data_IF_270599075937
#
_entry.id   IF_270599075937
#
_cell.length_a   1.000
_cell.length_b   1.000
_cell.length_c   1.000
_cell.angle_alpha   90.00
_cell.angle_beta   90.00
_cell.angle_gamma   90.00
#
_symmetry.space_group_name_H-M   'P 1'
#
loop_
_entity.id
_entity.type
_entity.pdbx_description
1 polymer ?
#
# COMPACT_ATOMS: atom_id res chain seq x y z
N UNK A 1 5.38 44.51 31.65
CA UNK A 1 5.88 44.62 30.75
C UNK A 1 7.23 44.25 30.55
N UNK A 2 7.56 43.35 29.45
CA UNK A 2 6.65 42.08 28.85
C UNK A 2 6.79 40.89 28.64
N UNK A 3 5.68 39.92 28.63
CA UNK A 3 5.31 39.02 28.05
C UNK A 3 6.18 38.64 27.09
N UNK A 4 7.09 37.32 26.64
CA UNK A 4 7.18 36.58 25.71
C UNK A 4 7.40 35.31 25.93
N UNK A 5 6.68 34.36 26.12
CA UNK A 5 5.30 33.43 24.93
C UNK A 5 6.41 32.34 24.47
N UNK A 6 6.20 31.18 24.90
CA UNK A 6 6.58 29.83 25.17
C UNK A 6 6.06 29.57 23.18
N UNK A 7 7.44 29.59 22.61
CA UNK A 7 7.29 28.88 20.87
C UNK A 7 6.38 27.60 21.09
N UNK A 8 5.70 27.09 21.04
CA UNK A 8 4.63 25.70 20.81
C UNK A 8 5.17 25.66 19.44
N UNK A 9 5.63 24.70 19.08
CA UNK A 9 5.93 24.02 18.42
C UNK A 9 4.30 22.65 17.90
N UNK A 10 4.11 23.48 17.18
CA UNK A 10 2.75 23.07 16.34
C UNK A 10 2.72 21.61 15.79
N UNK A 11 3.03 21.16 16.55
CA UNK A 11 2.74 19.28 16.18
C UNK A 11 1.37 18.73 15.93
N UNK A 12 1.28 19.04 14.03
CA UNK A 12 0.17 18.35 13.27
C UNK A 12 -0.71 17.28 14.04
N UNK A 13 -2.04 17.28 14.29
CA UNK A 13 -3.16 16.72 15.11
C UNK A 13 -3.17 15.59 13.36
N UNK A 14 -1.71 14.59 13.46
CA UNK A 14 -2.11 13.60 12.47
C UNK A 14 -2.87 12.79 12.82
N UNK A 15 -4.74 13.02 12.54
CA UNK A 15 -5.48 12.12 12.70
C UNK A 15 -5.40 10.85 11.87
N UNK A 16 -5.32 9.43 12.67
CA UNK A 16 -6.02 8.65 11.86
C UNK A 16 -7.28 8.26 11.34
N UNK A 17 -7.60 8.35 10.62
CA UNK A 17 -9.01 8.24 10.10
C UNK A 17 -9.15 6.40 9.32
N UNK A 18 -10.00 5.95 9.96
CA UNK A 18 -10.64 4.35 9.77
C UNK A 18 -11.01 4.60 7.90
N UNK A 19 -11.02 3.31 7.15
CA UNK A 19 -11.74 3.35 5.65
C UNK A 19 -12.88 2.97 6.09
N UNK A 20 -13.91 3.79 5.64
CA UNK A 20 -15.24 3.70 5.69
C UNK A 20 -16.24 2.51 5.37
N UNK A 21 -15.52 1.31 4.31
CA UNK A 21 -16.23 0.20 4.10
C UNK A 21 -15.32 -0.83 3.88
N UNK A 22 -15.72 -2.20 3.74
CA UNK A 22 -14.21 -2.85 2.89
C UNK A 22 -14.38 -2.85 1.33
N UNK A 23 -13.42 -2.94 0.95
CA UNK A 23 -12.76 -3.14 -0.22
C UNK A 23 -11.90 -4.61 -0.29
N UNK A 24 -12.59 -5.50 -0.96
CA UNK A 24 -12.13 -6.70 -1.46
C UNK A 24 -12.06 -7.32 -2.72
N UNK A 25 -10.69 -8.01 -2.93
CA UNK A 25 -10.55 -8.70 -3.86
C UNK A 25 -9.50 -7.49 -4.95
N UNK A 26 -9.12 -6.98 -4.06
CA UNK A 26 -8.21 -5.54 -4.86
C UNK A 26 -6.88 -6.58 -5.99
N UNK A 27 -6.94 -6.86 -6.77
CA UNK A 27 -5.53 -7.26 -7.74
C UNK A 27 -4.81 -6.33 -8.63
N UNK A 28 -3.69 -6.29 -7.98
CA UNK A 28 -2.54 -5.55 -8.76
C UNK A 28 -1.07 -6.51 -9.39
N UNK A 29 -1.05 -6.07 -10.46
CA UNK A 29 -0.60 -7.21 -11.59
C UNK A 29 0.60 -6.24 -12.33
N UNK A 30 1.94 -6.37 -12.29
CA UNK A 30 3.01 -6.12 -13.15
C UNK A 30 3.63 -7.16 -14.09
N UNK A 31 3.60 -6.81 -15.04
CA UNK A 31 3.84 -7.77 -16.36
C UNK A 31 5.62 -8.00 -16.32
N UNK A 32 5.98 -8.93 -16.64
CA UNK A 32 6.82 -9.11 -16.98
C UNK A 32 7.33 -8.56 -18.74
N UNK A 33 8.37 -7.88 -18.34
CA UNK A 33 8.74 -6.73 -19.76
C UNK A 33 9.98 -7.80 -20.61
N UNK A 34 9.64 -8.58 -21.78
CA UNK A 34 10.61 -9.37 -22.35
C UNK A 34 11.70 -8.27 -22.86
N UNK A 35 12.86 -8.67 -22.78
CA UNK A 35 14.48 -7.97 -22.63
C UNK A 35 14.55 -7.27 -21.90
N UNK A 36 13.76 -6.83 -20.38
CA UNK A 36 14.80 -6.09 -19.59
C UNK A 36 15.62 -6.62 -18.98
N UNK A 37 16.31 -5.87 -18.69
CA UNK A 37 17.83 -6.29 -17.78
C UNK A 37 17.24 -6.58 -16.26
N UNK A 38 16.33 -5.91 -15.96
CA UNK A 38 15.79 -6.38 -14.35
C UNK A 38 14.70 -7.26 -14.06
N UNK A 39 14.05 -7.91 -13.25
CA UNK A 39 13.17 -8.06 -12.84
C UNK A 39 11.80 -7.22 -12.72
N UNK A 40 10.63 -7.19 -13.38
CA UNK A 40 9.55 -7.21 -13.56
C UNK A 40 8.10 -7.19 -12.95
N UNK A 41 8.08 -8.47 -12.61
CA UNK A 41 7.07 -9.26 -12.65
C UNK A 41 6.11 -9.12 -11.14
N UNK A 42 5.06 -9.15 -11.10
CA UNK A 42 4.86 -9.63 -9.75
C UNK A 42 3.10 -9.68 -9.34
N UNK A 43 2.42 -10.10 -8.77
CA UNK A 43 0.86 -10.00 -8.86
C UNK A 43 0.58 -10.34 -7.39
N UNK A 44 0.10 -9.42 -6.77
CA UNK A 44 -1.25 -9.78 -5.61
C UNK A 44 -2.22 -9.51 -5.69
N UNK A 45 -3.36 -9.93 -4.59
CA UNK A 45 -4.93 -10.00 -4.09
C UNK A 45 -4.45 -9.44 -3.00
N UNK A 46 -5.31 -8.37 -2.73
CA UNK A 46 -6.04 -8.46 -1.22
C UNK A 46 -6.83 -7.42 -1.05
N UNK A 47 -7.48 -7.57 0.24
CA UNK A 47 -8.31 -7.13 1.10
C UNK A 47 -8.30 -6.46 1.88
N UNK A 48 -9.24 -4.92 2.21
CA UNK A 48 -8.70 -3.90 3.53
C UNK A 48 -10.07 -3.99 3.85
N UNK A 49 -10.01 -3.92 5.30
CA UNK A 49 -11.12 -4.25 6.16
C UNK A 49 -10.70 -2.87 6.94
N UNK A 50 -12.23 -2.30 7.10
CA UNK A 50 -11.92 -0.72 8.43
C UNK A 50 -11.89 -1.58 9.31
N UNK A 51 -11.18 -0.57 10.68
CA UNK A 51 -10.50 -0.76 11.83
C UNK A 51 -11.72 0.12 12.96
N UNK A 52 -11.51 0.21 13.71
CA UNK A 52 -11.73 1.62 14.53
C UNK A 52 -11.37 2.68 14.23
N UNK A 53 -11.94 3.92 14.33
CA UNK A 53 -11.08 5.25 14.37
C UNK A 53 -9.73 5.60 15.01
N UNK A 54 -8.58 5.75 15.05
CA UNK A 54 -7.27 5.75 15.85
C UNK A 54 -6.80 4.63 15.75
N UNK A 55 -7.29 3.53 15.17
CA UNK A 55 -6.41 1.94 15.11
C UNK A 55 -5.41 2.44 14.18
N UNK A 56 -4.73 1.80 14.76
CA UNK A 56 -2.81 1.43 13.16
C UNK A 56 -3.43 0.76 12.57
N UNK A 57 -2.79 1.20 11.11
CA UNK A 57 -3.09 -0.21 9.85
C UNK A 57 -1.97 -1.32 10.73
N UNK A 58 -2.26 -2.39 10.01
CA UNK A 58 -1.86 -3.95 10.20
C UNK A 58 -1.87 -4.95 8.92
N UNK A 59 -1.18 -5.50 8.49
CA UNK A 59 -1.14 -6.12 7.59
C UNK A 59 -0.91 -7.65 8.01
N UNK A 60 -1.82 -8.48 7.47
CA UNK A 60 -1.54 -10.16 7.56
C UNK A 60 -1.44 -10.81 6.16
N UNK A 61 -1.18 -11.91 6.44
CA UNK A 61 -1.05 -12.94 5.15
C UNK A 61 -2.03 -14.35 5.78
N UNK A 62 -2.60 -14.37 4.61
CA UNK A 62 -3.96 -15.04 4.80
C UNK A 62 -3.68 -16.44 3.41
N UNK A 63 -2.68 -16.57 2.70
CA UNK A 63 -2.00 -17.19 1.42
C UNK A 63 -1.90 -18.52 1.71
N UNK A 64 -2.55 -19.25 1.14
CA UNK A 64 -2.61 -20.71 0.99
C UNK A 64 -2.14 -21.51 -0.21
N UNK A 65 -1.55 -20.34 -0.99
CA UNK A 65 -0.70 -21.00 -2.15
C UNK A 65 1.10 -21.08 -2.07
N UNK A 66 1.18 -22.56 -3.08
CA UNK A 66 2.29 -22.98 -3.49
C UNK A 66 3.08 -22.72 -4.51
N UNK A 67 4.62 -22.02 -4.84
CA UNK A 67 5.29 -22.06 -3.26
C UNK A 67 4.85 -21.09 -2.29
N UNK A 68 5.22 -21.61 -0.90
CA UNK A 68 5.40 -20.19 -0.21
C UNK A 68 6.17 -18.98 -0.55
N UNK A 69 5.35 -17.70 -0.38
CA UNK A 69 5.94 -16.57 -0.68
C UNK A 69 7.33 -16.54 -0.39
N UNK A 70 8.60 -15.91 -1.04
CA UNK A 70 9.55 -15.29 -0.46
C UNK A 70 9.37 -14.50 0.62
N UNK A 71 9.85 -14.45 2.14
CA UNK A 71 9.44 -13.19 3.16
C UNK A 71 10.12 -11.95 2.53
N UNK A 72 10.93 -12.01 1.87
CA UNK A 72 11.56 -10.76 1.47
C UNK A 72 10.62 -9.73 -0.15
N UNK A 73 10.16 -10.86 -0.42
CA UNK A 73 9.07 -10.19 -1.66
C UNK A 73 7.66 -9.90 -0.53
N UNK A 74 7.42 -10.35 0.77
CA UNK A 74 5.96 -10.02 1.82
C UNK A 74 6.67 -8.56 2.78
N UNK A 75 7.92 -8.80 3.22
CA UNK A 75 8.02 -7.40 4.15
C UNK A 75 8.16 -6.21 2.94
N UNK A 76 8.61 -6.60 1.48
CA UNK A 76 8.54 -5.18 0.68
C UNK A 76 7.18 -5.22 0.12
N UNK A 77 6.07 -5.84 0.04
CA UNK A 77 4.78 -5.21 0.28
C UNK A 77 4.27 -4.98 0.95
N UNK A 78 4.47 -5.01 2.42
CA UNK A 78 4.03 -4.53 3.18
C UNK A 78 4.13 -3.23 3.59
N UNK A 79 5.70 -3.24 2.90
CA UNK A 79 6.47 -1.90 3.09
C UNK A 79 5.69 -0.24 2.09
N UNK A 80 5.21 -1.45 0.94
CA UNK A 80 4.29 -0.20 0.08
C UNK A 80 3.17 -0.11 0.42
N UNK A 81 2.51 -0.87 0.96
CA UNK A 81 1.08 -1.04 1.71
C UNK A 81 0.99 0.01 2.72
N UNK A 82 2.22 0.32 3.96
CA UNK A 82 2.61 0.75 5.24
C UNK A 82 2.88 2.35 5.09
N UNK A 83 3.58 2.08 4.11
CA UNK A 83 4.07 3.62 2.93
C UNK A 83 3.33 4.55 2.60
N UNK A 84 2.53 3.84 2.32
CA UNK A 84 1.16 4.66 0.81
C UNK A 84 -0.32 4.71 1.70
N UNK A 85 -0.54 4.26 2.61
CA UNK A 85 -1.03 4.46 4.26
C UNK A 85 -1.01 5.36 5.28
N UNK A 86 0.34 5.53 5.03
CA UNK A 86 1.12 6.91 6.06
C UNK A 86 1.03 7.89 5.55
N UNK A 87 0.42 8.13 4.00
CA UNK A 87 0.85 9.20 3.34
C UNK A 87 1.96 9.72 2.54
N UNK A 88 3.05 8.56 2.82
CA UNK A 88 4.52 8.89 2.36
C UNK A 88 5.19 8.56 1.09
N UNK A 89 3.87 7.75 0.63
CA UNK A 89 4.02 7.39 -1.17
C UNK A 89 3.77 8.70 -2.03
N UNK A 90 3.95 9.44 -1.73
CA UNK A 90 3.58 10.68 -2.65
C UNK A 90 4.91 11.37 -2.37
N UNK A 91 5.91 11.45 -3.73
CA UNK A 91 6.80 12.80 -3.80
C UNK A 91 6.31 14.04 -3.76
N UNK A 92 4.98 14.27 -3.74
CA UNK A 92 4.54 15.61 -3.87
C UNK A 92 4.31 16.41 -2.08
N UNK A 93 5.22 17.61 -1.75
CA UNK A 93 5.32 17.67 -0.71
C UNK A 93 3.68 18.48 -0.06
N UNK A 94 2.86 18.44 -1.13
CA UNK A 94 1.48 18.28 -1.03
C UNK A 94 0.26 17.54 -0.28
N UNK A 95 0.80 16.43 -0.80
CA UNK A 95 -0.08 15.20 -0.81
C UNK A 95 1.00 14.34 0.64
N UNK A 96 1.59 14.96 1.27
CA UNK A 96 2.02 14.55 2.39
C UNK A 96 1.29 14.91 3.66
N UNK A 97 0.38 16.04 3.32
CA UNK A 97 -1.01 16.24 4.13
C UNK A 97 -2.02 15.16 4.26
N UNK A 98 -1.71 14.27 4.16
CA UNK A 98 -2.94 13.47 3.92
C UNK A 98 -3.02 12.83 5.79
N UNK A 99 -3.90 12.68 6.18
CA UNK A 99 -4.23 11.74 7.30
C UNK A 99 -3.92 10.37 6.92
N UNK A 100 -3.03 9.72 7.86
CA UNK A 100 -2.86 8.37 8.08
C UNK A 100 -4.37 7.51 7.97
N UNK A 101 -4.44 6.35 7.35
CA UNK A 101 -5.60 5.93 7.06
C UNK A 101 -5.21 4.62 7.79
N UNK A 102 -6.40 4.10 8.48
CA UNK A 102 -6.09 2.89 9.28
C UNK A 102 -7.01 2.20 9.04
N UNK A 103 -5.99 1.10 8.53
CA UNK A 103 -6.88 -0.16 7.83
C UNK A 103 -6.43 -1.78 8.37
N UNK A 104 -7.39 -2.67 8.21
CA UNK A 104 -6.34 -4.05 8.57
C UNK A 104 -6.71 -4.80 6.71
N UNK A 105 -5.45 -4.78 6.75
CA UNK A 105 -4.84 -5.36 4.98
C UNK A 105 -4.59 -6.91 5.44
N UNK A 106 -5.46 -7.50 4.43
CA UNK A 106 -5.12 -9.15 4.50
C UNK A 106 -5.18 -9.66 3.02
N UNK A 107 -3.66 -10.54 3.02
CA UNK A 107 -3.17 -10.64 1.73
C UNK A 107 -3.79 -12.05 1.28
N UNK A 108 -4.34 -12.17 0.38
CA UNK A 108 -5.30 -13.45 -0.36
C UNK A 108 -4.33 -14.20 -0.88
N UNK A 109 -3.83 -13.50 -1.38
CA UNK A 109 -2.32 -14.28 -2.52
C UNK A 109 -0.94 -13.65 -2.93
N UNK A 110 0.12 -13.97 -3.19
CA UNK A 110 1.16 -13.46 -3.52
C UNK A 110 1.23 -14.42 -4.68
N UNK A 111 1.82 -13.96 -6.13
CA UNK A 111 2.29 -14.66 -7.07
C UNK A 111 3.69 -13.88 -7.53
N UNK A 112 5.09 -14.28 -7.65
CA UNK A 112 6.23 -14.28 -7.86
C UNK A 112 6.86 -15.24 -9.17
N UNK A 113 8.18 -14.93 -9.13
CA UNK A 113 8.73 -15.68 -10.26
C UNK A 113 10.40 -15.54 -9.54
N UNK A 114 10.93 -16.33 -9.78
CA UNK A 114 12.67 -16.41 -9.02
C UNK A 114 13.34 -15.48 -9.95
N UNK A 115 13.06 -15.30 -10.93
CA UNK A 115 14.03 -14.98 -11.96
C UNK A 115 13.44 -13.11 -12.16
N UNK A 116 12.27 -13.11 -12.42
CA UNK A 116 11.31 -11.88 -13.20
C UNK A 116 10.61 -11.15 -11.94
N UNK A 117 10.85 -11.77 -10.28
CA UNK A 117 10.32 -10.99 -9.23
C UNK A 117 11.50 -9.92 -8.81
N UNK A 118 11.40 -9.07 -7.66
CA UNK A 118 12.60 -8.41 -7.09
C UNK A 118 11.37 -7.45 -6.00
N UNK A 119 11.79 -6.69 -4.46
CA UNK A 119 11.37 -6.26 -3.90
C UNK A 119 10.67 -5.21 -4.58
N UNK A 120 11.59 -4.41 -4.82
CA UNK A 120 10.79 -3.12 -5.51
C UNK A 120 10.04 -3.05 -6.65
N UNK A 121 9.56 -4.37 -7.11
CA UNK A 121 8.21 -4.79 -7.73
C UNK A 121 6.88 -5.14 -7.11
N UNK A 122 7.40 -5.38 -5.79
CA UNK A 122 6.34 -5.36 -4.74
C UNK A 122 6.18 -4.46 -3.39
N UNK A 123 6.92 -3.49 -3.42
CA UNK A 123 6.92 -2.47 -2.80
C UNK A 123 5.87 -1.68 -3.46
N UNK A 124 6.25 -1.52 -5.12
CA UNK A 124 5.20 -0.64 -5.72
C UNK A 124 3.56 -1.31 -5.94
N UNK A 125 3.63 -2.59 -6.09
CA UNK A 125 2.30 -2.93 -5.97
C UNK A 125 1.44 -3.32 -4.96
N UNK A 126 2.26 -3.10 -3.51
CA UNK A 126 1.37 -2.44 -2.12
C UNK A 126 0.69 -1.27 -2.68
N UNK A 127 1.64 -0.19 -2.73
CA UNK A 127 1.42 1.19 -2.82
C UNK A 127 0.13 1.57 -3.92
N UNK A 128 0.12 0.65 -5.28
CA UNK A 128 -1.01 0.70 -5.94
C UNK A 128 -2.31 0.17 -5.90
N UNK A 129 -1.91 -0.72 -4.52
CA UNK A 129 -3.59 -1.63 -4.13
C UNK A 129 -4.07 -0.47 -3.31
N UNK A 130 -3.21 -0.19 -2.06
CA UNK A 130 -3.91 1.14 -1.07
C UNK A 130 -4.58 1.81 -2.02
N UNK A 131 -4.00 3.01 -2.99
CA UNK A 131 -4.15 3.68 -4.21
C UNK A 131 -6.08 3.31 -4.62
N UNK A 132 -5.95 1.91 -4.91
CA UNK A 132 -6.69 1.60 -5.74
C UNK A 132 -8.22 1.28 -4.49
N UNK A 133 -8.07 0.81 -3.60
CA UNK A 133 -8.50 0.83 -2.75
C UNK A 133 -10.02 2.13 -1.66
N UNK A 134 -9.05 3.19 -1.49
CA UNK A 134 -9.39 4.28 -1.63
C UNK A 134 -9.69 5.14 -2.54
N UNK A 135 -9.56 4.89 -4.13
CA UNK A 135 -10.36 5.42 -5.38
C UNK A 135 -11.49 4.48 -4.70
N UNK A 136 -11.50 3.28 -4.73
CA UNK A 136 -12.82 2.56 -4.58
C UNK A 136 -13.76 3.26 -3.87
N UNK A 137 -13.48 3.55 -2.46
CA UNK A 137 -13.79 4.32 -1.51
C UNK A 137 -14.34 5.54 -2.17
N UNK A 138 -13.74 6.40 -2.41
CA UNK A 138 -13.76 7.73 -2.95
C UNK A 138 -15.12 7.42 -4.03
N UNK A 139 -14.69 6.62 -4.78
CA UNK A 139 -15.53 6.78 -6.34
C UNK A 139 -17.25 5.83 -6.12
N UNK A 140 -17.11 5.37 -4.69
CA UNK A 140 -18.41 4.09 -4.53
C UNK A 140 -18.27 3.13 -5.51
N UNK A 141 -17.31 2.66 -6.14
CA UNK A 141 -16.98 1.58 -7.43
C UNK A 141 -16.24 -0.03 -6.52
N UNK A 142 -16.81 -0.90 -7.22
CA UNK A 142 -16.10 -2.00 -6.72
C UNK A 142 -14.54 -2.06 -7.44
N UNK A 143 -13.27 -2.85 -7.01
CA UNK A 143 -12.04 -2.95 -7.38
C UNK A 143 -12.44 -3.15 -8.69
N UNK A 144 -10.89 -2.26 -9.54
CA UNK A 144 -10.78 -3.22 -11.26
C UNK A 144 -9.28 -3.42 -11.03
N UNK A 145 -8.80 -4.74 -11.75
CA UNK A 145 -7.74 -5.21 -12.17
C UNK A 145 -6.66 -4.06 -12.42
N UNK A 146 -5.56 -3.62 -11.58
CA UNK A 146 -4.57 -2.73 -11.94
C UNK A 146 -3.64 -4.06 -12.94
N UNK A 147 -3.58 -3.19 -14.19
CA UNK A 147 -1.96 -4.13 -14.60
C UNK A 147 -1.68 -2.89 -15.22
N UNK A 148 0.04 -2.95 -14.41
CA UNK A 148 1.59 -2.13 -15.19
C UNK A 148 2.38 -2.26 -15.72
N UNK A 149 3.27 -1.68 -15.75
CA UNK A 149 4.92 -1.98 -15.82
C UNK A 149 5.58 -1.14 -14.90
N UNK A 150 5.88 -2.03 -13.89
CA UNK A 150 6.64 -1.24 -12.89
C UNK A 150 7.85 -1.27 -13.99
N UNK A 151 8.47 0.26 -14.21
CA UNK A 151 9.74 0.68 -14.38
C UNK A 151 10.54 0.71 -12.66
N UNK A 152 11.78 0.08 -12.66
CA UNK A 152 12.49 0.71 -11.33
C UNK A 152 14.14 1.76 -12.32
N UNK A 153 13.67 2.12 -12.83
CA UNK A 153 14.36 3.71 -13.52
C UNK A 153 13.40 4.74 -13.08
#
# INVERSE_FOLDING_TARGET
MEHIEDAATGHADSRTVGLPRPVRGVKVYSRQTLGACWPTYGRAELDFEPVPEGTASSCEFACSALPEPDDELEEALVQGVMRELAGEGSNSPEARRGNSVGVRVIVRALWWHPADSCEGVFVRLGALAVREALQCVAEDREPQEIVTRVSLL
#
